data_IF_819054866807
#
_entry.id   IF_819054866807
#
_cell.length_a   1.000
_cell.length_b   1.000
_cell.length_c   1.000
_cell.angle_alpha   90.00
_cell.angle_beta   90.00
_cell.angle_gamma   90.00
#
_symmetry.space_group_name_H-M   'P 1'
#
loop_
_entity.id
_entity.type
_entity.pdbx_description
1 polymer ?
#
# COMPACT_ATOMS: atom_id res chain seq x y z
N UNK A 1 -37.21 -3.70 4.19
CA UNK A 1 -36.54 -4.87 4.51
C UNK A 1 -35.62 -4.10 5.27
N UNK A 2 -35.21 -4.97 6.56
CA UNK A 2 -34.58 -4.55 7.80
C UNK A 2 -33.24 -3.91 7.77
N UNK A 3 -32.63 -2.41 7.63
CA UNK A 3 -31.62 -2.31 7.25
C UNK A 3 -30.68 -2.44 8.28
N UNK A 4 -29.86 -4.23 8.38
CA UNK A 4 -28.93 -4.49 9.22
C UNK A 4 -27.57 -4.05 8.69
N UNK A 5 -27.64 -2.56 9.15
CA UNK A 5 -26.27 -1.76 9.06
C UNK A 5 -25.37 -2.34 10.43
N UNK A 6 -24.25 -2.91 10.30
CA UNK A 6 -23.38 -3.66 11.32
C UNK A 6 -22.94 -2.32 12.31
N UNK A 7 -23.31 -2.52 13.15
CA UNK A 7 -22.62 -1.67 14.11
C UNK A 7 -21.12 -1.26 14.09
N UNK A 8 -20.50 -0.95 13.31
CA UNK A 8 -18.43 -1.18 13.53
C UNK A 8 -18.68 -0.50 14.46
N UNK A 9 -18.31 -1.35 15.37
CA UNK A 9 -17.83 -0.94 16.61
C UNK A 9 -16.17 -0.29 16.72
N UNK A 10 -15.22 0.71 16.84
CA UNK A 10 -14.53 1.12 17.35
C UNK A 10 -13.45 0.16 17.18
N UNK A 11 -12.81 -0.48 16.14
CA UNK A 11 -11.52 -1.55 16.79
C UNK A 11 -10.25 -0.62 17.48
N UNK A 12 -9.69 -0.28 17.96
CA UNK A 12 -8.72 0.03 18.37
C UNK A 12 -8.07 -0.56 18.03
N UNK A 13 -7.27 0.03 16.75
CA UNK A 13 -5.65 -0.29 15.96
C UNK A 13 -4.65 0.60 17.23
N UNK A 14 -4.05 -0.32 17.60
CA UNK A 14 -2.53 0.06 18.46
C UNK A 14 -1.62 0.57 17.55
N UNK A 15 -1.61 1.32 16.88
CA UNK A 15 -0.76 1.93 15.87
C UNK A 15 0.09 3.26 16.68
N UNK A 16 0.99 2.53 17.26
CA UNK A 16 2.10 3.35 17.82
C UNK A 16 2.53 4.92 16.74
N UNK A 17 3.05 5.87 17.36
CA UNK A 17 3.75 7.31 17.03
C UNK A 17 5.31 6.50 16.60
N UNK A 18 5.49 7.03 15.15
CA UNK A 18 7.03 6.36 14.66
C UNK A 18 8.10 6.87 15.87
N UNK A 19 8.92 6.15 16.25
CA UNK A 19 9.95 6.36 17.26
C UNK A 19 10.89 7.41 15.80
N UNK A 20 11.26 8.27 16.04
CA UNK A 20 12.59 8.89 15.53
C UNK A 20 13.61 9.12 16.36
N UNK A 21 13.89 8.46 17.36
CA UNK A 21 15.05 8.47 18.10
C UNK A 21 16.23 7.78 17.11
N UNK A 22 16.22 6.99 16.17
CA UNK A 22 17.63 6.37 15.42
C UNK A 22 17.46 6.73 14.45
N UNK A 23 16.81 7.97 13.96
CA UNK A 23 17.06 8.77 12.61
C UNK A 23 18.09 8.88 12.09
N UNK A 24 19.05 9.70 13.34
CA UNK A 24 20.37 10.15 12.89
C UNK A 24 21.56 8.75 12.90
N UNK A 25 20.88 7.82 13.57
CA UNK A 25 21.56 6.21 13.24
C UNK A 25 21.54 5.84 12.11
N UNK A 26 20.27 5.76 11.51
CA UNK A 26 20.36 5.33 10.41
C UNK A 26 20.60 6.47 9.40
N UNK A 27 20.38 7.89 9.10
CA UNK A 27 20.91 8.47 8.04
C UNK A 27 22.86 7.85 8.25
N UNK A 28 23.57 8.24 9.15
CA UNK A 28 25.13 8.04 9.10
C UNK A 28 25.31 6.99 8.49
N UNK A 29 24.69 5.83 8.84
CA UNK A 29 24.41 4.42 8.11
C UNK A 29 24.35 4.22 6.36
N UNK A 30 23.53 5.24 6.29
CA UNK A 30 23.19 5.42 4.91
C UNK A 30 24.75 6.37 4.35
N UNK A 31 24.79 7.15 4.69
CA UNK A 31 25.69 8.19 4.40
C UNK A 31 27.13 6.89 4.73
N UNK A 32 26.94 6.63 5.39
CA UNK A 32 29.00 5.47 5.36
C UNK A 32 28.65 4.73 4.30
N UNK A 33 27.52 4.63 3.42
CA UNK A 33 28.06 3.58 2.18
C UNK A 33 28.84 3.88 1.19
N UNK A 34 29.15 3.16 0.29
CA UNK A 34 30.41 3.56 -0.93
C UNK A 34 29.65 4.14 -1.88
N UNK A 35 29.23 5.42 -1.58
CA UNK A 35 28.38 6.54 -2.81
C UNK A 35 28.78 7.56 -2.40
N UNK A 36 28.67 8.96 -2.90
CA UNK A 36 28.75 10.19 -2.59
C UNK A 36 27.24 10.50 -1.52
N UNK A 37 27.63 11.07 -1.03
CA UNK A 37 26.38 11.89 -0.04
C UNK A 37 25.16 12.07 -0.55
N UNK A 38 23.89 11.31 -0.82
CA UNK A 38 23.24 11.77 -1.14
C UNK A 38 22.83 11.77 -2.66
N UNK A 39 23.16 10.69 -3.31
CA UNK A 39 23.58 10.18 -4.70
C UNK A 39 22.41 9.52 -5.14
N UNK A 40 21.91 9.14 -3.69
CA UNK A 40 20.67 8.32 -4.44
C UNK A 40 19.02 8.39 -4.56
N UNK A 41 19.16 10.16 -4.06
CA UNK A 41 18.40 11.07 -3.56
C UNK A 41 16.94 10.33 -2.77
N UNK A 42 16.14 9.83 -3.37
CA UNK A 42 14.84 9.81 -2.81
C UNK A 42 14.95 8.12 -1.98
N UNK A 43 15.89 7.54 -2.69
CA UNK A 43 16.03 6.24 -1.99
C UNK A 43 16.95 5.93 -0.44
N UNK A 44 17.19 7.15 -0.59
CA UNK A 44 18.12 7.25 1.12
C UNK A 44 17.05 7.90 2.18
N UNK A 45 15.73 8.55 1.19
CA UNK A 45 14.87 9.30 2.58
C UNK A 45 14.06 7.88 3.26
N UNK A 46 13.64 7.07 1.41
CA UNK A 46 12.89 5.63 1.48
C UNK A 46 13.68 4.63 2.58
N UNK A 47 14.64 4.73 2.36
CA UNK A 47 15.74 3.47 3.39
C UNK A 47 15.48 4.28 4.95
N UNK A 48 15.29 5.32 4.55
CA UNK A 48 15.24 5.75 6.65
C UNK A 48 14.13 5.56 7.15
N UNK A 49 13.18 5.79 6.09
CA UNK A 49 11.31 5.61 6.53
C UNK A 49 10.96 4.47 6.86
N UNK A 50 11.74 3.61 5.79
CA UNK A 50 11.66 2.19 6.10
C UNK A 50 12.29 1.23 7.53
N UNK A 51 13.29 2.07 8.08
CA UNK A 51 14.26 1.86 8.93
C UNK A 51 13.88 2.30 10.38
N UNK A 52 13.12 3.52 10.42
CA UNK A 52 12.09 3.99 11.18
C UNK A 52 10.77 2.89 11.57
N UNK A 53 9.93 2.74 10.60
CA UNK A 53 9.11 1.37 11.07
C UNK A 53 9.34 0.33 11.48
N UNK A 54 10.65 -0.12 11.08
CA UNK A 54 11.51 -1.88 11.23
C UNK A 54 12.06 -1.78 12.16
N UNK A 55 12.70 -0.34 13.29
CA UNK A 55 13.63 -0.34 14.04
C UNK A 55 13.29 -1.03 15.27
N UNK A 56 14.05 -2.17 15.89
CA UNK A 56 15.39 -2.18 15.41
C UNK A 56 15.44 -3.13 14.63
N UNK A 57 14.91 -3.68 13.87
CA UNK A 57 14.78 -4.61 13.12
C UNK A 57 15.24 -4.01 11.68
N UNK A 58 16.27 -4.92 10.78
CA UNK A 58 16.73 -4.71 9.23
C UNK A 58 15.32 -4.36 8.40
N UNK A 59 14.79 -3.36 7.63
CA UNK A 59 13.76 -3.80 7.32
C UNK A 59 13.70 -4.54 6.04
N UNK A 60 12.38 -5.15 5.94
CA UNK A 60 12.58 -6.55 4.91
C UNK A 60 11.72 -6.72 3.71
N UNK A 61 11.44 -7.51 2.74
CA UNK A 61 10.98 -7.52 1.37
C UNK A 61 10.65 -8.92 0.71
N UNK A 62 10.46 -9.74 1.63
CA UNK A 62 10.02 -10.66 1.19
C UNK A 62 9.00 -11.17 0.41
N UNK A 63 7.90 -10.37 1.61
CA UNK A 63 6.65 -10.91 0.75
C UNK A 63 5.85 -9.42 0.69
N UNK A 64 5.52 -9.42 -0.06
CA UNK A 64 4.43 -7.84 -0.22
C UNK A 64 3.03 -8.30 -1.06
N UNK A 65 1.69 -7.72 -0.55
CA UNK A 65 0.80 -8.10 -0.80
C UNK A 65 0.22 -6.48 -1.23
N UNK A 66 -0.88 -6.93 -2.24
CA UNK A 66 -1.72 -5.58 -2.68
C UNK A 66 -3.13 -5.85 -2.29
N UNK A 67 -4.24 -5.18 -1.37
CA UNK A 67 -5.49 -5.76 -1.28
C UNK A 67 -6.12 -4.38 -2.33
N UNK A 68 -7.21 -5.37 -2.85
CA UNK A 68 -8.14 -4.80 -4.21
C UNK A 68 -9.49 -4.76 -3.45
N UNK A 69 -9.70 -3.55 -3.03
CA UNK A 69 -11.65 -3.42 -2.49
C UNK A 69 -12.18 -2.58 -3.59
N UNK A 70 -13.21 -3.29 -3.71
CA UNK A 70 -14.17 -3.06 -5.04
C UNK A 70 -15.74 -3.18 -4.66
N UNK A 71 -16.12 -1.80 -4.50
CA UNK A 71 -17.30 -1.47 -4.43
C UNK A 71 -18.03 -0.55 -4.97
N UNK A 72 -19.74 -0.61 -5.26
CA UNK A 72 -20.15 -0.01 -5.75
C UNK A 72 -20.38 1.36 -5.59
N UNK A 73 -20.89 2.42 -6.24
CA UNK A 73 -21.61 3.85 -5.27
C UNK A 73 -22.50 3.97 -6.12
N UNK A 74 -23.84 4.20 -5.42
CA UNK A 74 -25.43 4.37 -5.62
C UNK A 74 -24.85 5.93 -6.72
N UNK A 75 -24.29 6.86 -6.36
CA UNK A 75 -24.50 8.05 -6.98
C UNK A 75 -24.07 8.12 -8.93
N UNK A 76 -23.59 6.35 -9.03
CA UNK A 76 -23.05 6.30 -10.40
C UNK A 76 -24.47 6.36 -11.33
N UNK A 77 -25.91 6.01 -10.44
CA UNK A 77 -26.82 5.88 -11.27
C UNK A 77 -26.96 7.70 -11.69
N UNK A 78 -26.59 8.61 -11.07
CA UNK A 78 -26.84 9.86 -11.67
C UNK A 78 -25.89 10.72 -12.41
N UNK A 79 -25.66 9.54 -12.95
CA UNK A 79 -24.37 9.79 -14.69
C UNK A 79 -22.93 10.54 -14.59
N UNK A 80 -22.58 10.45 -13.00
CA UNK A 80 -21.13 11.20 -12.57
C UNK A 80 -20.51 10.59 -13.04
N UNK A 81 -20.40 9.28 -13.62
CA UNK A 81 -18.98 8.09 -14.02
C UNK A 81 -19.52 7.99 -15.61
N UNK A 82 -17.92 8.09 -16.42
CA UNK A 82 -17.62 7.70 -17.89
C UNK A 82 -18.31 6.28 -18.08
N UNK A 83 -18.65 5.47 -16.73
CA UNK A 83 -18.88 3.62 -17.10
C UNK A 83 -20.13 3.65 -15.92
N UNK A 84 -20.85 2.40 -16.43
CA UNK A 84 -22.03 2.43 -16.06
C UNK A 84 -21.36 1.02 -14.84
N UNK A 85 -22.15 1.18 -13.75
CA UNK A 85 -21.43 0.45 -12.54
C UNK A 85 -21.31 -1.09 -12.43
N UNK A 86 -21.86 -1.92 -13.76
CA UNK A 86 -21.47 -2.94 -13.95
C UNK A 86 -20.43 -3.22 -14.23
N UNK A 87 -19.50 -1.92 -14.88
CA UNK A 87 -18.06 -2.08 -15.22
C UNK A 87 -17.32 -2.59 -13.94
N UNK A 88 -17.69 -2.58 -12.37
CA UNK A 88 -17.04 -2.56 -11.08
C UNK A 88 -17.05 -4.52 -10.94
N UNK A 89 -17.89 -4.86 -11.51
CA UNK A 89 -18.06 -6.38 -11.72
C UNK A 89 -17.06 -6.93 -12.44
N UNK A 90 -17.29 -6.22 -13.83
CA UNK A 90 -16.48 -6.80 -14.98
C UNK A 90 -14.84 -6.56 -14.78
N UNK A 91 -14.52 -5.65 -14.08
CA UNK A 91 -13.17 -5.12 -13.64
C UNK A 91 -12.38 -6.71 -12.70
N UNK A 92 -13.64 -6.58 -11.33
CA UNK A 92 -13.50 -7.66 -10.64
C UNK A 92 -13.26 -9.19 -11.35
N UNK A 93 -14.00 -9.41 -12.16
CA UNK A 93 -13.67 -10.69 -13.24
C UNK A 93 -12.34 -10.81 -13.90
N UNK A 94 -11.93 -9.55 -14.43
CA UNK A 94 -10.77 -9.19 -15.23
C UNK A 94 -9.55 -9.28 -13.86
N UNK A 95 -9.66 -8.47 -12.57
CA UNK A 95 -8.87 -9.34 -11.56
C UNK A 95 -8.71 -10.61 -11.19
N UNK A 96 -9.68 -11.75 -10.91
CA UNK A 96 -9.41 -12.66 -10.58
C UNK A 96 -8.90 -13.58 -12.11
N UNK A 97 -9.48 -13.31 -13.18
CA UNK A 97 -8.58 -13.90 -14.36
C UNK A 97 -7.47 -13.55 -14.40
N UNK A 98 -6.68 -12.55 -13.34
CA UNK A 98 -4.93 -12.75 -14.17
C UNK A 98 -4.62 -11.61 -15.50
N UNK A 99 -5.83 -10.90 -15.85
CA UNK A 99 -5.53 -10.36 -16.72
C UNK A 99 -5.89 -8.80 -16.70
N UNK A 100 -5.81 -8.03 -15.78
CA UNK A 100 -5.81 -6.77 -15.29
C UNK A 100 -4.53 -5.99 -15.24
N UNK A 101 -4.21 -4.77 -15.72
CA UNK A 101 -3.12 -4.54 -15.51
C UNK A 101 -2.38 -4.52 -13.94
N UNK A 102 -2.79 -4.30 -13.08
CA UNK A 102 -2.67 -4.68 -11.47
C UNK A 102 -1.52 -6.03 -11.73
N UNK A 103 -2.43 -7.17 -12.29
CA UNK A 103 -2.00 -8.69 -12.08
C UNK A 103 -0.67 -8.33 -12.65
N UNK A 104 -0.08 -7.58 -14.06
CA UNK A 104 0.91 -8.02 -14.86
C UNK A 104 2.35 -6.92 -13.87
N UNK A 105 1.60 -5.55 -12.99
CA UNK A 105 2.64 -5.10 -12.25
C UNK A 105 2.71 -6.07 -11.12
N UNK A 106 1.98 -6.54 -10.49
CA UNK A 106 2.04 -7.72 -9.36
C UNK A 106 3.41 -8.77 -9.62
N UNK A 107 3.00 -9.36 -10.75
CA UNK A 107 4.03 -10.81 -11.28
C UNK A 107 4.88 -9.93 -11.65
N UNK A 108 5.60 -8.68 -11.99
CA UNK A 108 6.10 -8.35 -12.65
C UNK A 108 7.53 -7.94 -11.77
N UNK A 109 6.70 -7.25 -10.34
CA UNK A 109 7.70 -6.94 -9.05
C UNK A 109 7.36 -7.83 -7.60
N UNK A 110 7.12 -9.15 -8.24
CA UNK A 110 7.24 -10.29 -6.96
C UNK A 110 6.10 -9.86 -5.78
N UNK A 111 4.48 -9.40 -6.16
CA UNK A 111 3.77 -8.85 -5.64
C UNK A 111 2.61 -9.87 -5.12
N UNK A 112 2.53 -10.59 -4.16
CA UNK A 112 0.83 -10.88 -4.16
C UNK A 112 -0.30 -10.37 -4.32
N UNK A 113 -1.10 -10.52 -5.04
CA UNK A 113 -2.34 -9.80 -5.65
C UNK A 113 -3.53 -10.93 -5.07
#
# INVERSE_FOLDING_TARGET
MPSHSPSIEPFPLPIAPLDRAPAQLLRARIDGKAKPRGSLGRLEELAIQLGLIWHPLPPRAERAVVFVFAADHGMAAEGVSLYPASVTRAMVETYLAGRAGINVLARATNVEL
#
